data_IF_169828502167
#
_entry.id   IF_169828502167
#
_cell.length_a   1.000
_cell.length_b   1.000
_cell.length_c   1.000
_cell.angle_alpha   90.00
_cell.angle_beta   90.00
_cell.angle_gamma   90.00
#
_symmetry.space_group_name_H-M   'P 1'
#
loop_
_entity.id
_entity.type
_entity.pdbx_description
1 polymer ?
#
# COMPACT_ATOMS: atom_id res chain seq x y z
N UNK A 1 -29.53 82.48 -36.68
CA UNK A 1 -28.72 82.47 -36.03
C UNK A 1 -28.84 81.49 -34.77
N UNK A 2 -28.74 80.12 -34.56
CA UNK A 2 -29.46 79.16 -33.96
C UNK A 2 -28.33 78.65 -32.82
N UNK A 3 -27.59 79.17 -31.61
CA UNK A 3 -26.45 78.13 -31.16
C UNK A 3 -27.14 77.20 -30.35
N UNK A 4 -26.56 75.85 -31.15
CA UNK A 4 -26.98 74.54 -30.21
C UNK A 4 -25.41 74.42 -29.24
N UNK A 5 -25.57 74.43 -27.61
CA UNK A 5 -24.42 74.32 -27.53
C UNK A 5 -24.32 72.74 -26.63
N UNK A 6 -23.71 71.96 -27.38
CA UNK A 6 -23.54 70.77 -26.97
C UNK A 6 -22.70 70.40 -25.05
N UNK A 7 -22.89 69.61 -24.61
CA UNK A 7 -22.57 69.29 -23.39
C UNK A 7 -22.71 67.81 -23.08
N UNK A 8 -20.94 67.68 -23.10
CA UNK A 8 -20.50 66.50 -23.12
C UNK A 8 -20.29 66.25 -21.38
N UNK A 9 -21.17 64.92 -21.15
CA UNK A 9 -21.47 64.39 -19.50
C UNK A 9 -20.14 63.42 -19.18
N UNK A 10 -19.10 63.68 -18.78
CA UNK A 10 -17.92 62.80 -18.53
C UNK A 10 -18.06 62.07 -17.58
N UNK A 11 -18.54 60.89 -17.66
CA UNK A 11 -18.77 59.61 -16.46
C UNK A 11 -17.10 59.31 -16.20
N UNK A 12 -16.38 59.51 -14.90
CA UNK A 12 -15.20 59.21 -14.73
C UNK A 12 -15.80 58.20 -13.49
N UNK A 13 -15.19 56.43 -14.37
CA UNK A 13 -15.32 55.54 -13.58
C UNK A 13 -13.86 55.24 -12.78
N UNK A 14 -14.42 55.05 -11.59
CA UNK A 14 -13.58 54.97 -10.93
C UNK A 14 -13.27 53.31 -10.84
N UNK A 15 -12.03 53.24 -11.39
CA UNK A 15 -11.81 51.73 -11.31
C UNK A 15 -10.89 51.66 -9.58
N UNK A 16 -11.91 50.91 -8.76
CA UNK A 16 -11.36 50.28 -7.69
C UNK A 16 -10.40 49.31 -7.88
N UNK A 17 -8.83 49.83 -8.00
CA UNK A 17 -8.17 48.18 -8.38
C UNK A 17 -8.92 46.95 -6.26
N UNK A 18 -8.95 46.18 -6.77
CA UNK A 18 -9.21 45.26 -5.61
C UNK A 18 -7.21 44.85 -5.51
N UNK A 19 -6.58 45.42 -4.76
CA UNK A 19 -5.54 44.63 -4.71
C UNK A 19 -5.80 43.48 -3.64
N UNK A 20 -6.29 42.56 -3.66
CA UNK A 20 -6.02 41.27 -3.18
C UNK A 20 -4.75 41.19 -2.96
N UNK A 21 -4.42 41.68 -1.44
CA UNK A 21 -3.22 41.17 -0.79
C UNK A 21 -2.84 39.69 -1.39
N UNK A 22 -1.77 39.28 -2.17
CA UNK A 22 -1.77 37.71 -2.48
C UNK A 22 -1.26 37.46 -0.94
N UNK A 23 -1.78 35.95 -0.17
CA UNK A 23 -0.86 36.25 1.24
C UNK A 23 0.02 34.95 0.67
N UNK A 24 1.22 35.72 0.91
CA UNK A 24 2.80 35.18 0.59
C UNK A 24 2.73 34.01 1.51
N UNK A 25 3.25 33.05 1.04
CA UNK A 25 3.23 31.49 1.53
C UNK A 25 4.31 31.38 2.32
N UNK A 26 3.96 30.90 3.68
CA UNK A 26 4.83 30.70 4.82
C UNK A 26 6.01 29.65 4.53
N UNK A 27 7.10 29.95 5.21
CA UNK A 27 8.15 28.87 4.86
C UNK A 27 7.80 28.19 6.07
N UNK A 28 7.53 26.55 6.52
CA UNK A 28 7.70 25.68 8.13
C UNK A 28 8.83 25.12 7.90
N UNK A 29 9.72 24.70 6.87
CA UNK A 29 11.26 24.63 7.95
C UNK A 29 12.18 24.92 6.14
N UNK A 30 13.35 24.67 6.88
CA UNK A 30 14.36 24.87 5.47
C UNK A 30 15.79 23.79 6.15
N UNK A 31 15.79 22.83 4.85
CA UNK A 31 16.59 21.98 5.10
C UNK A 31 17.72 21.55 3.94
N UNK A 32 18.87 22.23 4.29
CA UNK A 32 20.12 22.37 3.55
C UNK A 32 19.56 23.79 2.10
N UNK A 33 19.69 23.59 0.80
CA UNK A 33 18.92 24.47 0.06
C UNK A 33 17.36 23.94 -0.21
N UNK A 34 16.56 23.67 0.10
CA UNK A 34 15.48 22.96 0.28
C UNK A 34 14.64 23.73 1.11
N UNK A 35 13.42 24.08 0.54
CA UNK A 35 12.04 24.89 1.59
C UNK A 35 11.27 24.18 1.45
N UNK A 36 10.39 23.91 2.65
CA UNK A 36 9.10 22.96 2.90
C UNK A 36 8.55 24.38 3.13
N UNK A 37 6.98 24.59 2.47
CA UNK A 37 6.20 25.39 2.70
C UNK A 37 5.36 25.03 3.46
N UNK A 38 4.43 25.97 3.99
CA UNK A 38 3.05 25.91 4.96
C UNK A 38 1.62 25.20 4.03
N UNK A 39 2.21 25.76 3.01
CA UNK A 39 0.96 24.95 2.05
C UNK A 39 1.17 23.54 1.70
N UNK A 40 2.43 23.57 1.58
CA UNK A 40 2.71 21.70 1.19
C UNK A 40 2.14 21.03 2.85
N UNK A 41 2.57 21.41 3.92
CA UNK A 41 2.24 20.84 4.96
C UNK A 41 1.04 20.60 5.49
N UNK A 42 0.14 21.86 5.29
CA UNK A 42 -1.59 21.88 5.49
C UNK A 42 -2.41 21.05 4.17
N UNK A 43 -1.45 20.73 2.87
CA UNK A 43 -2.31 19.93 1.36
C UNK A 43 -2.08 18.55 1.90
N UNK A 44 -0.96 17.97 2.41
CA UNK A 44 -0.33 17.02 3.16
C UNK A 44 -2.16 16.27 4.01
N UNK A 45 -1.71 17.24 5.16
CA UNK A 45 -2.25 16.85 6.71
C UNK A 45 -3.84 17.14 6.27
N UNK A 46 -4.35 17.83 5.19
CA UNK A 46 -5.63 17.57 4.26
C UNK A 46 -6.27 16.68 4.29
N UNK A 47 -5.03 16.00 3.55
CA UNK A 47 -5.45 14.64 2.56
C UNK A 47 -5.23 13.60 3.54
N UNK A 48 -4.33 13.35 4.53
CA UNK A 48 -4.13 12.50 5.56
C UNK A 48 -5.38 12.64 6.37
N UNK A 49 -6.08 13.83 6.46
CA UNK A 49 -6.93 13.80 7.86
C UNK A 49 -8.14 13.31 7.04
N UNK A 50 -8.64 13.48 6.00
CA UNK A 50 -9.57 13.14 5.39
C UNK A 50 -9.64 11.70 5.14
N UNK A 51 -8.41 10.82 5.25
CA UNK A 51 -8.58 9.40 4.83
C UNK A 51 -8.75 8.43 6.12
N UNK A 52 -8.35 9.28 7.14
CA UNK A 52 -8.38 8.71 8.68
C UNK A 52 -9.50 9.10 9.30
N UNK A 53 -10.41 10.00 8.08
CA UNK A 53 -11.34 10.52 8.38
C UNK A 53 -11.96 11.39 10.12
N UNK A 54 -10.83 11.96 9.72
CA UNK A 54 -10.58 12.91 10.85
C UNK A 54 -11.42 14.49 10.59
N UNK A 55 -11.92 14.83 11.96
CA UNK A 55 -12.89 15.92 11.71
C UNK A 55 -11.93 17.20 12.78
N UNK A 56 -11.96 18.48 11.90
CA UNK A 56 -11.01 19.48 11.83
C UNK A 56 -11.34 19.92 13.28
N UNK A 57 -13.04 20.13 13.53
CA UNK A 57 -13.56 21.04 14.53
C UNK A 57 -13.59 19.94 15.91
N UNK A 58 -13.73 18.82 15.54
CA UNK A 58 -13.51 17.64 16.85
C UNK A 58 -11.88 17.02 17.67
N UNK A 59 -10.97 17.05 16.44
CA UNK A 59 -10.18 16.43 16.39
C UNK A 59 -8.59 16.83 16.51
N UNK A 60 -8.81 18.22 17.37
CA UNK A 60 -7.73 19.12 16.80
C UNK A 60 -6.16 18.89 17.54
N UNK A 61 -6.10 17.88 19.14
CA UNK A 61 -5.04 17.35 19.30
C UNK A 61 -4.42 16.37 18.17
N UNK A 62 -4.82 15.33 17.91
CA UNK A 62 -4.53 14.45 16.27
C UNK A 62 -4.58 15.28 15.40
N UNK A 63 -4.83 16.53 14.81
CA UNK A 63 -4.30 16.97 14.11
C UNK A 63 -3.49 17.90 14.44
N UNK A 64 -3.10 18.27 15.20
CA UNK A 64 -1.65 19.02 15.41
C UNK A 64 -0.57 17.64 15.87
N UNK A 65 -0.58 16.62 16.60
CA UNK A 65 -0.10 15.17 16.25
C UNK A 65 0.33 15.34 14.83
N UNK A 66 -0.88 15.09 13.87
CA UNK A 66 -0.73 14.80 12.32
C UNK A 66 0.55 15.70 11.87
N UNK A 67 -0.25 17.30 11.95
CA UNK A 67 1.14 18.20 11.59
C UNK A 67 1.96 17.85 11.86
N UNK A 68 2.47 17.83 12.88
CA UNK A 68 3.88 17.88 13.57
C UNK A 68 4.68 16.09 12.74
N UNK A 69 3.55 15.15 12.23
CA UNK A 69 4.19 13.99 11.56
C UNK A 69 4.65 14.69 10.38
N UNK A 70 3.38 15.07 9.60
CA UNK A 70 3.51 15.31 8.68
C UNK A 70 5.28 16.41 8.16
N UNK A 71 4.78 17.19 8.58
CA UNK A 71 6.72 18.21 8.85
C UNK A 71 7.44 17.34 8.94
N UNK A 72 7.69 16.03 10.20
CA UNK A 72 9.01 15.75 10.25
C UNK A 72 9.05 14.79 8.90
N UNK A 73 7.97 13.95 8.15
CA UNK A 73 8.38 13.43 7.18
C UNK A 73 8.99 14.20 5.90
N UNK A 74 8.31 15.36 5.78
CA UNK A 74 8.96 15.98 4.86
C UNK A 74 10.06 16.66 4.83
N UNK A 75 10.51 16.87 6.43
CA UNK A 75 11.32 17.22 6.29
C UNK A 75 12.25 15.91 6.26
N UNK A 76 12.21 14.55 6.72
CA UNK A 76 13.25 13.66 6.26
C UNK A 76 13.26 13.36 5.23
N UNK A 77 12.36 13.81 4.28
CA UNK A 77 12.10 13.46 2.93
C UNK A 77 13.31 14.21 2.25
N UNK A 78 13.66 15.60 2.70
CA UNK A 78 14.50 16.50 1.94
C UNK A 78 15.98 16.19 2.78
N UNK A 79 15.76 15.87 3.81
CA UNK A 79 17.68 15.41 4.06
C UNK A 79 17.62 14.22 3.19
N UNK A 80 16.97 13.01 3.09
CA UNK A 80 17.35 12.17 2.07
C UNK A 80 17.86 12.52 0.61
N UNK A 81 17.07 13.51 0.13
CA UNK A 81 17.34 14.09 -0.76
C UNK A 81 18.39 14.78 -0.80
N UNK A 82 19.28 15.53 0.53
CA UNK A 82 20.33 16.21 0.56
C UNK A 82 21.86 15.02 0.42
N UNK A 83 20.94 14.04 0.88
CA UNK A 83 22.34 13.36 1.39
C UNK A 83 22.06 12.53 -0.20
N UNK A 84 21.14 12.08 -0.98
CA UNK A 84 21.65 11.52 -1.92
C UNK A 84 22.42 12.34 -3.73
N UNK A 85 22.11 13.81 -2.81
CA UNK A 85 22.68 14.73 -3.68
C UNK A 85 24.15 14.87 -3.23
N UNK A 86 24.45 14.55 -2.59
CA UNK A 86 25.89 14.44 -1.74
C UNK A 86 26.51 13.15 -2.55
N UNK A 87 26.05 11.91 -2.07
CA UNK A 87 26.55 10.75 -2.81
C UNK A 87 26.37 10.81 -4.51
N UNK A 88 25.51 11.94 -4.80
CA UNK A 88 25.48 11.80 -6.76
C UNK A 88 25.30 10.92 -7.25
N UNK A 89 23.79 10.32 -6.51
CA UNK A 89 22.74 9.33 -7.04
C UNK A 89 21.98 10.27 -8.05
N UNK A 90 21.66 9.74 -9.22
CA UNK A 90 21.20 10.22 -10.50
C UNK A 90 20.01 9.30 -10.89
N UNK A 91 18.93 9.89 -12.10
CA UNK A 91 17.86 8.59 -12.43
C UNK A 91 17.81 9.28 -14.07
N UNK A 92 17.99 8.16 -14.37
CA UNK A 92 17.55 8.86 -16.00
C UNK A 92 16.17 9.18 -16.16
N UNK A 93 16.18 10.38 -17.33
CA UNK A 93 14.72 10.77 -17.23
C UNK A 93 14.10 10.31 -18.19
N UNK A 94 14.00 9.51 -19.19
CA UNK A 94 13.19 8.40 -18.90
C UNK A 94 12.49 7.83 -18.23
N UNK A 95 13.37 7.30 -16.98
CA UNK A 95 12.56 6.56 -15.69
C UNK A 95 11.52 7.45 -15.40
N UNK A 96 11.89 9.05 -14.90
CA UNK A 96 10.70 9.78 -14.53
C UNK A 96 10.04 10.44 -15.38
N UNK A 97 10.06 10.30 -16.55
CA UNK A 97 8.83 10.46 -17.61
C UNK A 97 7.93 9.15 -17.34
N UNK A 98 8.36 8.08 -17.59
CA UNK A 98 7.59 6.75 -16.88
C UNK A 98 6.96 6.84 -15.38
N UNK A 99 7.45 7.56 -14.89
CA UNK A 99 6.96 6.93 -13.52
C UNK A 99 5.85 8.41 -13.04
N UNK A 100 6.23 9.73 -13.89
CA UNK A 100 5.33 10.66 -14.01
C UNK A 100 3.56 10.25 -15.04
N UNK A 101 4.06 9.50 -16.01
CA UNK A 101 2.83 8.94 -16.86
C UNK A 101 2.24 7.74 -15.87
N UNK A 102 2.70 7.06 -15.22
CA UNK A 102 2.06 6.09 -14.46
C UNK A 102 1.24 6.88 -13.55
N UNK A 103 1.93 7.50 -12.67
CA UNK A 103 0.89 8.73 -11.50
C UNK A 103 0.31 9.47 -12.59
N UNK A 104 0.00 10.00 -13.89
CA UNK A 104 -0.89 10.51 -14.42
C UNK A 104 -2.04 9.37 -14.80
N UNK A 105 -1.72 7.93 -15.15
CA UNK A 105 -2.77 7.38 -15.57
C UNK A 105 -3.37 7.22 -13.98
N UNK A 106 -2.80 6.89 -12.94
CA UNK A 106 -3.46 6.54 -11.71
C UNK A 106 -4.55 7.97 -11.45
N UNK A 107 -4.16 8.99 -11.73
CA UNK A 107 -5.39 10.29 -11.67
C UNK A 107 -6.79 9.90 -12.81
N UNK A 108 -6.04 9.52 -14.02
CA UNK A 108 -7.54 9.79 -15.13
C UNK A 108 -8.33 8.27 -14.59
N UNK A 109 -7.52 7.04 -14.02
CA UNK A 109 -8.36 5.89 -13.92
C UNK A 109 -9.64 6.15 -12.19
N UNK A 110 -8.66 6.62 -11.58
CA UNK A 110 -9.32 7.33 -10.27
C UNK A 110 -10.43 8.24 -10.67
N UNK A 111 -10.58 9.23 -11.76
CA UNK A 111 -11.58 9.99 -12.09
C UNK A 111 -12.36 9.61 -12.93
N UNK A 112 -11.87 8.09 -13.87
CA UNK A 112 -12.38 7.84 -14.65
C UNK A 112 -12.57 8.31 -16.09
N UNK A 113 -11.87 10.04 -16.31
CA UNK A 113 -11.82 10.22 -17.62
C UNK A 113 -10.48 11.63 -17.67
N UNK A 114 -10.05 11.64 -18.21
CA UNK A 114 -9.02 12.69 -18.37
C UNK A 114 -9.32 13.91 -18.70
N UNK A 115 -10.95 14.35 -18.47
CA UNK A 115 -11.44 15.73 -18.22
C UNK A 115 -11.83 15.67 -17.20
N UNK A 116 -12.05 15.11 -16.39
CA UNK A 116 -12.47 14.88 -15.04
C UNK A 116 -11.17 15.07 -14.39
N UNK A 117 -10.24 14.05 -14.75
CA UNK A 117 -8.46 14.12 -14.05
C UNK A 117 -8.16 15.88 -14.23
N UNK A 118 -7.96 16.43 -15.10
CA UNK A 118 -8.02 17.87 -15.37
C UNK A 118 -8.89 18.50 -14.33
N UNK A 119 -10.23 18.40 -14.12
CA UNK A 119 -10.91 18.79 -13.12
C UNK A 119 -11.05 19.00 -11.86
N UNK A 120 -10.34 17.71 -11.46
CA UNK A 120 -9.75 16.98 -10.12
C UNK A 120 -8.70 17.79 -10.02
N UNK A 121 -7.61 18.02 -10.74
CA UNK A 121 -6.10 18.44 -10.51
C UNK A 121 -6.48 20.15 -10.46
N UNK A 122 -7.74 20.93 -11.00
CA UNK A 122 -7.52 22.02 -10.88
C UNK A 122 -6.83 22.53 -12.68
N UNK A 123 -5.87 21.70 -13.09
CA UNK A 123 -5.40 22.46 -14.28
C UNK A 123 -4.71 21.25 -15.22
N UNK A 124 -4.51 21.16 -16.38
CA UNK A 124 -4.63 20.53 -17.60
C UNK A 124 -3.30 19.53 -17.10
N UNK A 125 -3.75 18.48 -17.79
CA UNK A 125 -2.63 17.09 -17.33
C UNK A 125 -1.18 17.53 -18.09
N UNK A 126 -1.42 18.53 -19.04
CA UNK A 126 -0.29 19.09 -19.67
C UNK A 126 1.09 19.92 -18.82
N UNK A 127 0.22 20.92 -17.77
CA UNK A 127 0.49 22.04 -16.73
C UNK A 127 1.45 21.00 -15.74
N UNK A 128 0.23 20.15 -15.37
CA UNK A 128 0.78 19.15 -14.37
C UNK A 128 1.81 18.22 -14.73
N UNK A 129 2.13 18.04 -15.97
CA UNK A 129 3.64 17.07 -16.38
C UNK A 129 4.79 18.11 -15.97
N UNK A 130 4.66 19.46 -16.33
CA UNK A 130 5.77 20.15 -16.59
C UNK A 130 6.12 20.66 -15.65
N UNK A 131 5.05 21.07 -14.20
CA UNK A 131 5.59 21.11 -12.68
C UNK A 131 5.76 20.62 -12.04
N UNK A 132 5.13 18.59 -11.98
CA UNK A 132 5.04 17.51 -11.03
C UNK A 132 6.63 17.07 -11.85
N UNK A 133 7.32 17.37 -12.79
CA UNK A 133 8.34 16.45 -13.11
C UNK A 133 9.76 16.81 -12.01
N UNK A 134 9.67 17.71 -11.51
CA UNK A 134 10.81 18.13 -10.63
C UNK A 134 10.98 17.60 -10.00
N UNK A 135 9.35 17.55 -9.23
CA UNK A 135 8.95 16.76 -7.84
C UNK A 135 9.39 15.24 -7.98
N UNK A 136 8.80 14.80 -9.24
CA UNK A 136 8.69 13.25 -9.76
C UNK A 136 10.44 13.06 -9.56
N UNK A 137 11.40 13.77 -10.00
CA UNK A 137 12.80 13.54 -10.21
C UNK A 137 13.23 13.22 -9.43
N UNK A 138 13.07 14.51 -7.80
CA UNK A 138 13.17 14.24 -6.58
C UNK A 138 13.21 12.82 -6.12
N UNK A 139 11.86 12.41 -5.80
CA UNK A 139 11.21 11.73 -5.63
C UNK A 139 11.95 10.22 -5.96
N UNK A 140 12.35 10.12 -7.21
CA UNK A 140 12.83 8.60 -7.73
C UNK A 140 14.45 8.56 -7.05
N UNK A 141 15.01 10.10 -6.94
CA UNK A 141 16.25 9.89 -6.37
C UNK A 141 16.56 9.65 -4.89
N UNK A 142 15.07 9.92 -4.02
CA UNK A 142 15.05 9.92 -2.82
C UNK A 142 15.10 8.11 -2.77
N UNK A 143 14.09 7.59 -3.65
CA UNK A 143 13.57 6.07 -3.52
C UNK A 143 14.70 5.78 -3.80
N UNK A 144 15.87 5.51 -4.93
CA UNK A 144 16.62 5.10 -5.30
C UNK A 144 17.82 5.19 -4.15
N UNK A 145 18.19 5.96 -3.48
CA UNK A 145 19.06 6.31 -2.64
C UNK A 145 18.66 5.04 -0.99
N UNK A 146 17.45 5.65 -0.85
CA UNK A 146 16.86 4.10 0.22
C UNK A 146 17.25 3.20 0.07
N UNK A 147 16.93 2.85 -1.48
CA UNK A 147 17.01 1.52 -1.80
C UNK A 147 18.65 1.06 -1.66
N UNK A 148 19.04 1.74 -2.30
CA UNK A 148 20.66 1.34 -1.94
C UNK A 148 21.18 1.75 -0.50
N UNK A 149 20.86 2.35 0.58
CA UNK A 149 20.87 1.58 1.76
C UNK A 149 20.43 0.75 2.18
N UNK A 150 19.27 0.35 1.57
CA UNK A 150 18.69 -0.86 2.66
C UNK A 150 19.48 -1.95 2.13
N UNK A 151 19.89 -1.83 0.30
CA UNK A 151 20.66 -3.22 0.05
C UNK A 151 22.07 -3.70 0.58
N UNK A 152 22.80 -2.40 1.27
CA UNK A 152 23.68 -2.12 1.87
C UNK A 152 23.55 -3.11 3.08
N UNK A 153 22.37 -3.18 3.85
CA UNK A 153 21.96 -4.17 5.02
C UNK A 153 22.35 -5.12 4.87
N UNK A 154 23.30 -6.03 5.71
CA UNK A 154 23.91 -7.84 5.39
C UNK A 154 23.01 -7.85 6.37
N UNK A 155 22.13 -9.22 7.09
CA UNK A 155 21.40 -9.81 7.70
C UNK A 155 22.34 -11.00 7.98
N UNK A 156 23.01 -11.78 9.49
CA UNK A 156 23.35 -13.14 9.48
C UNK A 156 22.57 -13.56 10.53
N UNK A 157 23.08 -14.84 10.97
CA UNK A 157 22.97 -15.48 11.50
C UNK A 157 22.45 -15.76 13.08
N UNK A 158 23.21 -14.55 13.33
CA UNK A 158 22.93 -13.65 15.41
C UNK A 158 22.10 -12.85 15.15
N UNK A 159 22.15 -11.77 13.81
CA UNK A 159 21.04 -10.99 13.78
C UNK A 159 19.69 -11.73 13.81
N UNK A 160 19.75 -12.54 13.67
CA UNK A 160 18.16 -12.95 13.45
C UNK A 160 18.17 -14.06 15.01
N UNK A 161 19.09 -14.60 15.39
CA UNK A 161 18.69 -15.39 16.36
C UNK A 161 18.68 -14.52 17.94
N UNK A 162 18.86 -13.20 17.27
CA UNK A 162 19.08 -11.69 18.43
C UNK A 162 17.72 -11.22 18.54
N UNK A 163 17.27 -11.03 17.33
CA UNK A 163 15.79 -10.99 17.57
C UNK A 163 14.73 -11.79 17.56
N UNK A 164 15.09 -13.38 17.12
CA UNK A 164 14.28 -13.98 17.78
C UNK A 164 13.88 -13.61 19.36
N UNK A 165 15.11 -14.00 19.74
CA UNK A 165 15.21 -14.04 21.33
C UNK A 165 14.60 -12.60 22.14
N UNK A 166 15.10 -11.45 21.68
CA UNK A 166 14.49 -10.61 22.21
C UNK A 166 12.94 -10.01 22.15
N UNK A 167 12.76 -10.65 20.84
CA UNK A 167 11.06 -9.98 20.18
C UNK A 167 9.86 -11.46 20.55
N UNK A 168 10.43 -12.25 21.22
CA UNK A 168 9.41 -13.83 21.57
C UNK A 168 7.92 -13.71 21.49
N UNK A 169 7.73 -12.39 22.06
CA UNK A 169 6.50 -12.54 22.63
C UNK A 169 5.91 -11.43 21.95
N UNK A 170 6.79 -11.02 20.73
CA UNK A 170 6.11 -10.06 19.96
C UNK A 170 5.81 -10.47 19.05
N UNK A 171 6.00 -11.61 18.43
CA UNK A 171 6.02 -12.43 16.81
C UNK A 171 4.50 -13.19 16.82
N UNK A 172 4.04 -12.65 15.48
CA UNK A 172 3.08 -13.19 15.85
C UNK A 172 3.23 -14.79 15.31
N UNK A 173 1.89 -15.54 15.78
CA UNK A 173 1.77 -16.94 16.31
C UNK A 173 2.02 -17.78 14.84
N UNK A 174 2.56 -18.31 14.61
CA UNK A 174 2.83 -19.04 13.40
C UNK A 174 1.50 -20.29 13.36
N UNK A 175 0.71 -20.15 12.36
CA UNK A 175 -0.99 -21.05 12.65
C UNK A 175 -0.18 -22.92 12.00
N UNK A 176 -0.76 -23.24 13.63
CA UNK A 176 -0.12 -24.47 13.79
C UNK A 176 -0.85 -25.59 12.51
N UNK A 177 -0.20 -26.36 12.00
CA UNK A 177 -0.02 -27.00 10.74
C UNK A 177 0.15 -28.50 11.17
N UNK A 178 -0.84 -29.20 11.07
CA UNK A 178 -0.86 -31.17 11.37
C UNK A 178 -0.36 -31.58 9.63
N UNK A 179 0.66 -32.56 9.98
CA UNK A 179 0.97 -33.52 8.50
C UNK A 179 -0.18 -34.66 8.63
N UNK A 180 -1.66 -34.84 7.77
CA UNK A 180 -2.46 -35.68 8.33
C UNK A 180 -2.56 -37.10 7.16
N UNK A 181 -2.81 -38.10 7.45
CA UNK A 181 -3.37 -39.09 6.55
C UNK A 181 -4.77 -39.51 6.34
N UNK A 182 -5.40 -39.40 5.10
CA UNK A 182 -6.70 -39.80 5.00
C UNK A 182 -7.03 -41.24 4.34
N UNK A 183 -8.27 -42.06 4.18
CA UNK A 183 -8.70 -43.23 4.16
C UNK A 183 -10.21 -43.63 3.87
N UNK A 184 -10.44 -43.56 2.54
CA UNK A 184 -11.55 -43.12 2.46
C UNK A 184 -12.15 -44.37 1.98
N UNK A 185 -13.58 -45.47 2.75
CA UNK A 185 -14.30 -46.58 1.83
C UNK A 185 -15.74 -45.78 1.45
N UNK A 186 -15.89 -45.68 -0.08
CA UNK A 186 -16.84 -45.16 -0.71
C UNK A 186 -18.16 -46.22 -0.49
N UNK A 187 -19.46 -45.52 -0.38
CA UNK A 187 -20.58 -46.44 0.26
C UNK A 187 -21.57 -46.14 -0.78
N UNK A 188 -22.34 -47.12 -1.05
CA UNK A 188 -23.85 -47.19 -2.16
C UNK A 188 -25.09 -46.75 -0.60
N UNK A 189 -25.75 -45.79 -0.78
CA UNK A 189 -27.08 -45.78 0.28
C UNK A 189 -27.72 -46.80 0.20
N UNK A 190 -27.86 -47.66 1.26
CA UNK A 190 -28.37 -48.70 1.72
C UNK A 190 -28.06 -49.32 2.97
N UNK A 191 -28.60 -50.00 3.73
CA UNK A 191 -27.98 -50.43 4.92
C UNK A 191 -27.49 -51.51 5.21
N UNK A 192 -27.51 -52.45 3.75
CA UNK A 192 -26.56 -53.52 3.74
C UNK A 192 -25.31 -52.65 3.47
N UNK A 193 -24.73 -52.24 2.36
CA UNK A 193 -23.37 -51.53 2.36
C UNK A 193 -23.35 -50.26 2.75
N UNK A 194 -23.83 -50.08 4.47
CA UNK A 194 -23.37 -49.11 5.20
C UNK A 194 -22.65 -49.90 6.21
N UNK A 195 -23.19 -51.77 6.94
CA UNK A 195 -22.43 -52.43 7.57
C UNK A 195 -21.89 -53.15 6.97
N UNK A 196 -21.48 -53.43 5.79
CA UNK A 196 -20.59 -53.83 4.98
C UNK A 196 -19.10 -52.84 4.89
N UNK A 197 -19.35 -51.50 4.37
CA UNK A 197 -18.12 -51.05 5.09
C UNK A 197 -17.84 -50.44 6.10
N UNK A 198 -18.79 -50.13 7.05
CA UNK A 198 -18.15 -50.05 8.59
C UNK A 198 -17.05 -51.32 8.91
N UNK A 199 -17.89 -52.68 8.82
CA UNK A 199 -16.97 -53.50 8.57
C UNK A 199 -15.24 -53.81 8.02
N UNK A 200 -15.44 -53.05 6.74
CA UNK A 200 -14.42 -52.89 6.28
C UNK A 200 -13.53 -51.99 6.90
N UNK A 201 -13.78 -50.52 6.91
CA UNK A 201 -13.23 -49.46 7.34
C UNK A 201 -12.51 -50.33 8.86
N UNK A 202 -12.92 -50.49 9.80
CA UNK A 202 -12.71 -51.24 11.13
C UNK A 202 -12.05 -52.62 11.14
N UNK A 203 -11.89 -53.20 10.15
CA UNK A 203 -11.11 -54.70 9.91
C UNK A 203 -9.71 -53.66 9.42
N UNK A 204 -9.57 -52.37 8.51
CA UNK A 204 -8.41 -51.45 8.11
C UNK A 204 -8.04 -50.77 9.14
N UNK A 205 -8.76 -50.50 10.34
CA UNK A 205 -8.11 -49.77 10.94
C UNK A 205 -7.77 -50.76 12.28
N UNK A 206 -7.70 -51.87 12.37
CA UNK A 206 -7.51 -52.45 13.22
C UNK A 206 -6.37 -53.32 12.80
N UNK A 207 -5.85 -53.31 11.55
CA UNK A 207 -4.49 -53.78 10.86
C UNK A 207 -3.12 -52.76 11.42
N UNK A 208 -3.96 -51.00 11.15
CA UNK A 208 -3.24 -50.13 11.43
C UNK A 208 -2.75 -49.94 12.85
N UNK A 209 -3.53 -50.52 13.59
CA UNK A 209 -3.47 -50.25 15.02
C UNK A 209 -2.64 -51.60 15.61
N UNK A 210 -2.30 -52.65 14.57
CA UNK A 210 -1.25 -53.87 14.71
C UNK A 210 -0.15 -53.25 14.72
N UNK A 211 0.20 -52.25 13.84
CA UNK A 211 1.16 -51.98 13.08
C UNK A 211 1.38 -51.81 11.96
N UNK A 212 0.69 -52.32 11.32
CA UNK A 212 0.76 -52.24 9.60
C UNK A 212 0.82 -50.76 9.33
N UNK A 213 1.33 -50.57 7.64
CA UNK A 213 1.67 -49.28 7.17
C UNK A 213 0.35 -48.45 7.22
N UNK A 214 0.11 -47.43 7.30
CA UNK A 214 -0.96 -46.52 7.07
C UNK A 214 -1.31 -46.33 5.52
N UNK A 215 0.44 -46.25 4.82
CA UNK A 215 0.28 -45.96 3.64
C UNK A 215 -0.24 -46.89 2.56
N UNK A 216 0.21 -47.92 3.02
CA UNK A 216 0.34 -49.19 2.09
C UNK A 216 -1.03 -49.48 2.05
N UNK A 217 -1.79 -49.52 2.92
CA UNK A 217 -3.37 -49.59 3.46
C UNK A 217 -3.85 -48.99 2.73
N UNK A 218 -3.77 -47.44 2.70
CA UNK A 218 -4.23 -46.01 2.20
C UNK A 218 -4.34 -46.76 0.77
N UNK A 219 -2.61 -46.42 0.06
CA UNK A 219 -3.16 -46.85 -1.53
C UNK A 219 -3.66 -48.39 -1.54
N UNK A 220 -3.90 -49.22 -0.98
CA UNK A 220 -4.55 -50.49 -1.50
C UNK A 220 -6.15 -50.00 -1.20
N UNK A 221 -6.69 -49.96 -0.43
CA UNK A 221 -8.01 -50.14 -0.38
C UNK A 221 -8.93 -48.28 -0.10
N UNK A 222 -8.17 -47.35 -0.10
CA UNK A 222 -8.74 -46.22 -0.22
C UNK A 222 -9.54 -46.22 -1.51
N UNK A 223 -10.13 -44.87 -1.49
CA UNK A 223 -11.41 -44.81 -2.33
C UNK A 223 -10.95 -42.72 -2.44
N UNK A 224 -10.63 -42.25 -1.88
CA UNK A 224 -10.40 -40.86 -2.11
C UNK A 224 -9.22 -40.71 -2.80
N UNK A 225 -9.96 -40.35 -4.11
CA UNK A 225 -8.70 -39.76 -5.44
C UNK A 225 -8.05 -38.66 -4.83
N UNK A 226 -7.26 -38.24 -4.20
CA UNK A 226 -7.16 -36.76 -3.95
C UNK A 226 -5.78 -37.57 -2.86
N UNK A 227 -5.81 -38.54 -2.63
CA UNK A 227 -4.89 -38.91 -1.34
C UNK A 227 -4.62 -40.33 -1.27
N UNK A 228 -5.08 -41.28 -2.19
CA UNK A 228 -4.78 -42.84 -1.87
C UNK A 228 -3.54 -43.40 -2.67
N UNK A 229 -3.16 -42.63 -3.93
CA UNK A 229 -1.90 -42.97 -4.63
C UNK A 229 -0.68 -41.80 -4.50
N UNK A 230 -0.83 -41.51 -2.77
CA UNK A 230 0.13 -40.99 -2.42
C UNK A 230 0.16 -41.63 -0.69
N UNK A 231 0.13 -42.67 -0.24
CA UNK A 231 -0.17 -43.19 1.22
C UNK A 231 -1.35 -42.78 2.05
N UNK A 232 -2.07 -42.07 1.16
CA UNK A 232 -3.39 -41.31 1.97
C UNK A 232 -2.78 -40.00 2.34
N UNK A 233 -1.68 -39.18 2.09
CA UNK A 233 -1.21 -38.43 2.53
C UNK A 233 -1.82 -36.85 2.21
N UNK A 234 -2.12 -36.13 3.09
CA UNK A 234 -2.74 -35.21 2.57
C UNK A 234 -1.88 -33.58 2.99
N UNK A 235 -0.77 -33.97 3.16
CA UNK A 235 0.41 -32.75 3.40
C UNK A 235 -0.05 -32.51 4.91
N UNK A 236 0.57 -30.65 5.06
CA UNK A 236 0.37 -30.10 5.72
C UNK A 236 -0.48 -29.00 6.02
N UNK A 237 -1.48 -29.46 6.68
CA UNK A 237 -2.80 -28.30 6.45
C UNK A 237 -3.05 -28.12 8.04
N UNK A 238 -3.18 -26.27 7.83
CA UNK A 238 -3.64 -25.48 8.68
C UNK A 238 -5.36 -26.14 9.58
N UNK A 239 -5.48 -25.46 10.95
CA UNK A 239 -6.37 -25.73 11.74
C UNK A 239 -7.90 -24.77 10.43
N UNK A 240 -8.76 -25.50 10.33
CA UNK A 240 -10.02 -24.52 9.68
C UNK A 240 -9.32 -24.84 7.76
N UNK A 241 -8.35 -25.54 7.38
CA UNK A 241 -8.65 -25.86 6.05
C UNK A 241 -9.44 -27.16 5.65
N UNK A 242 -9.66 -27.96 6.43
CA UNK A 242 -10.96 -29.26 6.28
C UNK A 242 -12.34 -28.62 6.12
N UNK A 243 -12.56 -29.27 4.89
CA UNK A 243 -14.77 -28.88 4.82
C UNK A 243 -15.14 -30.51 5.58
#
# INVERSE_FOLDING_TARGET
VYKVIKVFLFYTVFLYGQNQDMPIDGVAAIVGENIILKSDVSQVVGITALQMGLDASKDKASLEKLQANVLGSLIDQKVILEMAKLDSIEVAEKDIESALEQQIETFILRAGTEQMAETMLGQSLNDFRREYWYDMRDRLITEQYQQQLIMSVNINRENVVDFFSNYRDSLPVFPIKMKISHLLVKIKPSENNRLDAEKKINAIRDRIIAGESFSDLAELYSADPGSKNNGGSLGYIRRNQMV
#
